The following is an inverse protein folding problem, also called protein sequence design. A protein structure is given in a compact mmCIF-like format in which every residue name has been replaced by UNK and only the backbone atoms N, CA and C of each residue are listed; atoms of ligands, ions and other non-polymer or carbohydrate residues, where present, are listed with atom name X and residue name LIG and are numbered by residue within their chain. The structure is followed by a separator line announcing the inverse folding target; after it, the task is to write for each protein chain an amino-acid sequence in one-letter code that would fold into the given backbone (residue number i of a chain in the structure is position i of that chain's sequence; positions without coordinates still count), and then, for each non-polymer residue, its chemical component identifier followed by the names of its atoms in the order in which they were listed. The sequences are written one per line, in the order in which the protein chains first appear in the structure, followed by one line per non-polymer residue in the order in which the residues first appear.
data_IF_854036045140
#
_entry.id   IF_854036045140
#
_cell.length_a   1.000
_cell.length_b   1.000
_cell.length_c   1.000
_cell.angle_alpha   90.00
_cell.angle_beta   90.00
_cell.angle_gamma   90.00
#
_symmetry.space_group_name_H-M   'P 1'
#
loop_
_entity.id
_entity.type
_entity.pdbx_description
1 polymer ?
#
# COMPACT_ATOMS: atom_id res chain seq x y z
N UNK A 1 -63.05 72.67 18.69
CA UNK A 1 -61.65 72.74 19.27
C UNK A 1 -60.91 71.34 19.85
N UNK A 2 -60.00 71.20 18.65
CA UNK A 2 -58.96 71.00 19.27
C UNK A 2 -58.24 69.70 20.56
N UNK A 3 -58.29 68.63 20.22
CA UNK A 3 -56.42 67.84 20.39
C UNK A 3 -56.34 67.71 21.14
N UNK A 4 -56.18 66.57 21.75
CA UNK A 4 -54.79 65.51 21.84
C UNK A 4 -54.78 65.30 23.66
N UNK A 5 -54.05 64.24 23.46
CA UNK A 5 -52.59 63.52 23.21
C UNK A 5 -52.63 62.12 23.67
N UNK A 6 -51.98 61.60 22.79
CA UNK A 6 -51.59 59.81 23.05
C UNK A 6 -50.65 59.82 23.91
N UNK A 7 -49.95 58.89 24.51
CA UNK A 7 -49.33 58.68 25.29
C UNK A 7 -49.19 56.91 25.14
N UNK A 8 -47.91 56.59 24.52
CA UNK A 8 -48.23 54.95 24.60
C UNK A 8 -47.03 54.41 25.27
N UNK A 9 -47.19 53.25 25.97
CA UNK A 9 -46.89 52.87 27.37
C UNK A 9 -45.58 51.97 26.65
N UNK A 10 -44.38 52.33 26.28
CA UNK A 10 -43.06 51.58 25.86
C UNK A 10 -43.44 50.20 26.86
N UNK A 11 -43.11 49.39 25.63
CA UNK A 11 -42.44 48.03 26.23
C UNK A 11 -40.94 48.39 26.57
N UNK A 12 -40.99 48.02 27.96
CA UNK A 12 -39.30 47.95 28.38
C UNK A 12 -38.87 46.40 28.00
N UNK A 13 -37.89 46.64 26.99
CA UNK A 13 -36.91 45.56 27.10
C UNK A 13 -36.14 45.25 28.20
N UNK A 14 -36.45 43.98 28.61
CA UNK A 14 -35.73 43.54 29.70
C UNK A 14 -34.51 43.00 29.23
N UNK A 15 -33.67 43.60 29.90
CA UNK A 15 -31.49 43.97 29.29
C UNK A 15 -31.80 42.19 30.07
N UNK A 16 -30.66 41.36 29.38
CA UNK A 16 -29.84 40.03 29.64
C UNK A 16 -29.65 40.24 30.80
N UNK A 17 -29.72 39.27 32.67
CA UNK A 17 -29.25 39.65 33.47
C UNK A 17 -27.89 38.74 33.18
N UNK A 18 -26.46 39.89 33.02
CA UNK A 18 -24.94 39.11 32.88
C UNK A 18 -25.20 38.78 34.42
N UNK A 19 -25.15 37.74 34.76
CA UNK A 19 -24.57 36.58 35.89
C UNK A 19 -23.58 36.87 36.06
N UNK A 20 -22.68 37.87 36.64
CA UNK A 20 -21.58 37.95 37.35
C UNK A 20 -20.76 36.73 37.38
N UNK A 21 -19.46 36.30 37.04
CA UNK A 21 -18.93 35.05 36.52
C UNK A 21 -17.84 34.79 38.04
N UNK A 22 -18.52 34.11 39.02
CA UNK A 22 -17.67 33.63 39.92
C UNK A 22 -16.53 33.48 39.90
N UNK A 23 -15.59 34.16 39.62
CA UNK A 23 -14.40 33.80 39.33
C UNK A 23 -13.64 32.79 40.32
N UNK A 24 -13.17 31.30 40.51
CA UNK A 24 -13.11 30.44 41.35
C UNK A 24 -12.81 28.77 40.81
N UNK A 25 -12.79 27.98 41.49
CA UNK A 25 -13.09 26.85 40.34
C UNK A 25 -13.57 26.00 42.44
N UNK A 26 -13.83 24.72 42.40
CA UNK A 26 -14.06 24.02 43.48
C UNK A 26 -14.40 22.71 43.02
N UNK A 27 -13.88 21.45 44.25
CA UNK A 27 -14.04 20.11 44.10
C UNK A 27 -15.05 19.87 43.88
N UNK A 28 -15.65 18.72 42.67
CA UNK A 28 -16.29 18.20 42.53
C UNK A 28 -16.31 16.80 42.63
N UNK A 29 -16.83 16.03 43.76
CA UNK A 29 -17.07 14.28 43.53
C UNK A 29 -18.40 14.31 42.83
N UNK A 30 -18.37 12.73 42.01
CA UNK A 30 -19.04 12.48 41.15
C UNK A 30 -20.17 11.87 41.80
N UNK A 31 -21.55 12.24 41.92
CA UNK A 31 -22.50 11.29 42.54
C UNK A 31 -22.60 9.70 42.03
N UNK A 32 -22.27 9.80 40.58
CA UNK A 32 -22.70 7.93 40.61
C UNK A 32 -21.16 7.15 40.28
N UNK A 33 -19.92 7.74 40.31
CA UNK A 33 -18.43 7.10 39.78
C UNK A 33 -17.73 7.75 40.96
N UNK A 34 -17.91 8.55 41.99
CA UNK A 34 -17.07 8.91 43.28
C UNK A 34 -15.48 9.74 42.64
N UNK A 35 -15.92 9.83 40.81
CA UNK A 35 -14.52 10.91 40.30
C UNK A 35 -14.39 12.07 40.82
N UNK A 36 -13.32 12.52 41.68
CA UNK A 36 -13.05 14.27 41.92
C UNK A 36 -11.98 14.42 41.28
N UNK A 37 -13.05 16.33 40.57
CA UNK A 37 -12.25 17.01 39.65
C UNK A 37 -12.50 18.15 40.04
N UNK A 38 -11.59 19.29 39.77
CA UNK A 38 -11.79 20.58 39.67
C UNK A 38 -12.63 21.37 38.64
N UNK A 39 -13.67 22.27 39.25
CA UNK A 39 -14.97 22.48 38.47
C UNK A 39 -14.95 23.77 38.25
N UNK A 40 -15.18 24.83 37.45
CA UNK A 40 -15.61 26.22 37.82
C UNK A 40 -16.20 26.01 39.21
N UNK A 41 -16.30 27.79 39.60
CA UNK A 41 -17.20 27.72 41.02
C UNK A 41 -18.90 27.32 40.38
N UNK A 42 -18.96 28.59 39.37
CA UNK A 42 -20.28 28.32 39.20
C UNK A 42 -20.94 27.07 38.47
N UNK A 43 -20.45 25.66 38.51
CA UNK A 43 -21.07 24.83 37.38
C UNK A 43 -21.51 24.14 38.62
N UNK A 44 -22.67 24.39 38.55
CA UNK A 44 -23.85 23.37 39.67
C UNK A 44 -23.94 21.86 39.09
N UNK A 45 -23.07 21.38 38.40
CA UNK A 45 -23.32 19.86 37.71
C UNK A 45 -22.76 19.37 39.11
N UNK A 46 -23.60 18.33 39.60
CA UNK A 46 -23.44 17.13 40.53
C UNK A 46 -22.66 15.77 39.90
N UNK A 47 -22.68 15.69 38.80
CA UNK A 47 -21.98 14.45 37.86
C UNK A 47 -21.01 15.05 37.28
N UNK A 48 -20.37 14.50 36.67
CA UNK A 48 -18.85 14.59 35.51
C UNK A 48 -19.64 14.52 34.39
N UNK A 49 -18.77 15.02 33.32
CA UNK A 49 -19.38 14.65 32.19
C UNK A 49 -19.56 13.57 31.69
N UNK A 50 -18.70 12.72 31.66
CA UNK A 50 -18.85 11.01 31.19
C UNK A 50 -20.62 10.67 31.69
N UNK A 51 -20.49 10.68 32.98
CA UNK A 51 -21.71 10.41 33.76
C UNK A 51 -23.27 10.82 33.25
N UNK A 52 -23.16 12.41 33.14
CA UNK A 52 -24.27 13.42 32.80
C UNK A 52 -24.31 12.51 31.09
N UNK A 53 -23.24 12.37 30.17
CA UNK A 53 -23.29 12.01 28.62
C UNK A 53 -24.28 10.91 28.63
N UNK A 54 -23.06 10.03 29.53
CA UNK A 54 -23.96 8.61 29.63
C UNK A 54 -26.05 8.44 30.30
N UNK A 55 -26.22 9.32 31.19
CA UNK A 55 -27.44 9.87 31.66
C UNK A 55 -28.32 10.22 30.25
N UNK A 56 -27.94 11.23 29.73
CA UNK A 56 -28.35 11.93 28.33
C UNK A 56 -28.76 11.02 27.37
N UNK A 57 -27.77 9.73 27.27
CA UNK A 57 -27.79 8.78 26.30
C UNK A 57 -28.86 8.36 26.60
N UNK A 58 -28.80 7.75 27.59
CA UNK A 58 -30.22 6.36 28.11
C UNK A 58 -31.19 7.09 28.04
N UNK A 59 -31.69 8.47 28.42
CA UNK A 59 -32.48 9.09 28.48
C UNK A 59 -33.27 9.46 26.73
N UNK A 60 -31.97 9.64 25.95
CA UNK A 60 -32.60 9.92 24.65
C UNK A 60 -32.84 8.42 23.77
N UNK A 61 -31.56 7.57 23.98
CA UNK A 61 -31.82 6.47 23.23
C UNK A 61 -32.76 5.15 23.83
N UNK A 62 -33.27 4.86 25.06
CA UNK A 62 -33.53 3.96 25.86
C UNK A 62 -32.68 3.01 25.69
N UNK A 63 -33.37 2.00 26.07
CA UNK A 63 -32.90 0.82 26.15
C UNK A 63 -33.09 0.17 24.34
N UNK A 64 -31.73 -0.18 23.92
CA UNK A 64 -31.79 -0.92 22.11
C UNK A 64 -33.36 -1.84 22.84
N UNK A 65 -34.33 -1.42 21.95
CA UNK A 65 -35.66 -2.95 21.45
C UNK A 65 -35.62 -3.68 20.50
N UNK A 66 -34.19 -3.59 19.57
CA UNK A 66 -33.82 -4.49 19.00
C UNK A 66 -32.79 -5.22 19.40
N UNK A 67 -33.45 -6.54 19.15
CA UNK A 67 -31.82 -7.88 19.64
C UNK A 67 -30.73 -7.39 18.96
N UNK A 68 -29.30 -7.61 19.57
CA UNK A 68 -28.31 -7.25 18.41
C UNK A 68 -28.33 -8.26 17.31
N UNK A 69 -28.43 -8.11 15.90
CA UNK A 69 -27.62 -8.50 15.18
C UNK A 69 -26.15 -9.75 15.42
N UNK A 70 -26.26 -10.72 15.44
CA UNK A 70 -25.15 -11.74 15.57
C UNK A 70 -24.66 -12.27 14.18
N UNK A 71 -23.29 -11.99 14.09
CA UNK A 71 -22.99 -12.71 12.63
C UNK A 71 -21.71 -13.90 12.59
N UNK A 72 -21.43 -14.86 11.81
CA UNK A 72 -20.37 -15.77 12.16
C UNK A 72 -18.75 -14.93 11.39
N UNK A 73 -18.06 -14.80 11.62
CA UNK A 73 -17.00 -14.41 11.28
C UNK A 73 -16.15 -15.36 10.26
N UNK A 74 -15.75 -15.20 9.26
CA UNK A 74 -15.11 -15.96 8.31
C UNK A 74 -13.98 -16.41 8.32
N UNK A 75 -13.33 -15.77 9.43
CA UNK A 75 -11.84 -16.23 9.60
C UNK A 75 -11.98 -16.99 11.13
N UNK A 76 -12.11 -16.53 12.24
CA UNK A 76 -12.05 -17.12 13.57
C UNK A 76 -13.79 -18.35 13.81
N UNK A 77 -14.51 -17.80 12.97
CA UNK A 77 -15.86 -18.91 13.02
C UNK A 77 -16.28 -17.99 14.59
N UNK A 78 -16.18 -17.11 15.34
CA UNK A 78 -16.34 -16.61 16.09
C UNK A 78 -17.83 -15.75 15.96
N UNK A 79 -18.57 -16.16 17.17
CA UNK A 79 -20.26 -14.95 16.71
C UNK A 79 -19.66 -13.77 17.40
N UNK A 80 -19.84 -12.41 16.50
CA UNK A 80 -19.92 -11.29 16.44
C UNK A 80 -21.28 -10.06 16.80
N UNK A 81 -21.19 -9.38 17.23
CA UNK A 81 -22.18 -8.28 17.28
C UNK A 81 -22.35 -7.45 16.22
N UNK A 82 -22.95 -7.75 14.93
CA UNK A 82 -22.61 -6.31 13.49
C UNK A 82 -23.58 -5.64 13.78
N UNK A 83 -23.76 -4.47 12.96
CA UNK A 83 -24.81 -3.75 12.82
C UNK A 83 -25.41 -4.38 11.76
N UNK A 84 -26.62 -4.05 11.73
CA UNK A 84 -28.22 -4.22 10.39
C UNK A 84 -27.63 -3.24 9.05
N UNK A 85 -26.74 -2.45 9.00
CA UNK A 85 -26.05 -1.94 7.95
C UNK A 85 -25.14 -1.70 7.19
N UNK A 86 -24.18 -2.64 8.05
CA UNK A 86 -22.84 -3.27 7.90
C UNK A 86 -22.30 -4.33 8.02
N UNK A 87 -22.77 -5.23 6.34
CA UNK A 87 -22.34 -6.28 6.56
C UNK A 87 -20.69 -7.23 7.34
N UNK A 88 -20.83 -6.59 7.58
CA UNK A 88 -19.28 -6.71 8.63
C UNK A 88 -19.05 -7.89 8.42
N UNK A 89 -17.66 -8.82 7.84
CA UNK A 89 -17.54 -10.34 7.70
C UNK A 89 -16.50 -10.59 8.61
N UNK A 90 -15.80 -10.27 9.70
CA UNK A 90 -15.07 -10.19 10.48
C UNK A 90 -15.22 -10.00 12.00
N UNK A 91 -14.80 -10.39 12.79
CA UNK A 91 -14.89 -10.20 14.31
C UNK A 91 -14.14 -8.63 14.77
N UNK A 92 -13.12 -8.67 14.07
CA UNK A 92 -12.25 -7.86 14.37
C UNK A 92 -10.93 -7.85 13.08
N UNK A 93 -10.34 -6.40 13.14
CA UNK A 93 -9.44 -6.17 11.83
C UNK A 93 -7.98 -7.15 11.92
N UNK A 94 -7.57 -8.16 12.95
CA UNK A 94 -6.95 -9.06 13.13
C UNK A 94 -7.17 -10.08 12.29
N UNK A 95 -8.73 -9.98 12.64
CA UNK A 95 -9.55 -11.64 11.76
C UNK A 95 -8.87 -11.19 10.30
N UNK A 96 -9.73 -10.16 9.73
CA UNK A 96 -9.81 -9.20 8.56
C UNK A 96 -8.53 -9.05 7.95
N UNK A 97 -7.03 -8.91 8.52
CA UNK A 97 -5.46 -9.37 8.17
C UNK A 97 -5.54 -10.53 7.99
N UNK A 98 -5.72 -11.41 9.18
CA UNK A 98 -5.89 -12.89 8.63
C UNK A 98 -6.11 -13.40 7.76
N UNK A 99 -6.98 -13.31 7.69
CA UNK A 99 -8.23 -14.32 6.01
C UNK A 99 -7.63 -13.54 5.30
N UNK A 100 -6.89 -12.20 5.22
CA UNK A 100 -6.20 -11.76 3.65
C UNK A 100 -4.90 -11.84 3.58
N UNK A 101 -3.96 -12.35 4.58
CA UNK A 101 -2.79 -12.81 4.37
C UNK A 101 -2.59 -14.20 3.75
N UNK A 102 -1.25 -14.09 3.45
CA UNK A 102 -0.69 -15.57 2.64
C UNK A 102 0.92 -15.64 3.49
N UNK A 103 0.87 -16.62 4.20
CA UNK A 103 2.11 -17.47 4.47
C UNK A 103 3.28 -17.48 3.22
N UNK A 104 4.54 -16.95 3.26
CA UNK A 104 5.54 -17.35 2.16
C UNK A 104 6.80 -17.21 2.95
N UNK A 105 7.73 -18.14 2.35
CA UNK A 105 9.29 -18.00 2.72
C UNK A 105 10.05 -16.66 2.83
N UNK A 106 10.92 -16.10 3.47
CA UNK A 106 11.85 -15.56 2.68
C UNK A 106 13.19 -15.69 2.21
N UNK A 107 13.16 -15.00 0.84
CA UNK A 107 14.49 -16.04 0.23
C UNK A 107 16.09 -15.27 0.65
N UNK A 108 15.73 -14.88 1.86
CA UNK A 108 17.32 -14.31 2.62
C UNK A 108 17.06 -15.76 3.06
N UNK A 109 16.91 -15.26 4.15
CA UNK A 109 16.61 -15.96 5.63
C UNK A 109 15.96 -17.85 5.76
N UNK A 110 15.38 -17.72 4.70
CA UNK A 110 14.28 -18.56 5.08
C UNK A 110 13.05 -18.95 5.75
N UNK A 111 13.05 -17.93 6.75
CA UNK A 111 12.40 -17.85 7.33
C UNK A 111 10.39 -17.56 6.95
N UNK A 112 9.56 -18.44 7.66
CA UNK A 112 7.97 -18.45 6.90
C UNK A 112 7.47 -16.81 7.94
N UNK A 113 6.61 -15.99 6.58
CA UNK A 113 6.42 -14.55 7.44
C UNK A 113 5.00 -14.31 6.44
N UNK A 114 4.27 -13.32 6.86
CA UNK A 114 3.01 -12.91 6.10
C UNK A 114 2.88 -11.62 5.45
N UNK A 115 2.07 -11.47 4.12
CA UNK A 115 1.97 -10.31 3.49
C UNK A 115 0.40 -10.37 3.31
N UNK A 116 -0.31 -9.37 3.14
CA UNK A 116 -1.47 -8.86 2.41
C UNK A 116 -1.17 -9.74 0.69
N UNK A 117 -2.63 -10.56 0.83
CA UNK A 117 -2.69 -11.26 -1.16
C UNK A 117 -2.77 -9.90 -2.03
N UNK A 118 -3.33 -8.54 -1.58
CA UNK A 118 -2.70 -7.85 -2.75
C UNK A 118 -1.18 -7.14 -3.01
N UNK A 119 -0.26 -7.79 -1.84
CA UNK A 119 0.79 -7.64 -2.38
C UNK A 119 1.13 -8.22 -4.03
N UNK A 120 0.82 -9.11 -4.00
CA UNK A 120 0.76 -10.36 -4.90
C UNK A 120 0.21 -9.71 -6.39
N UNK A 121 -0.69 -9.21 -6.91
CA UNK A 121 -1.57 -8.63 -7.22
C UNK A 121 -1.17 -7.92 -9.15
N UNK A 122 0.43 -7.90 -8.70
CA UNK A 122 1.31 -6.84 -9.48
C UNK A 122 1.14 -6.17 -9.81
N UNK A 123 0.16 -5.14 -9.54
CA UNK A 123 0.01 -3.93 -9.19
C UNK A 123 0.79 -2.80 -8.85
N UNK A 124 1.89 -3.37 -8.33
CA UNK A 124 2.95 -2.36 -7.26
C UNK A 124 4.27 -2.82 -7.70
N UNK A 125 4.94 -2.38 -7.45
CA UNK A 125 6.77 -3.10 -7.74
C UNK A 125 7.22 -4.09 -6.58
N UNK A 126 6.56 -4.48 -5.33
CA UNK A 126 6.86 -5.07 -4.53
C UNK A 126 6.46 -6.69 -5.04
N UNK A 127 7.21 -7.19 -4.78
CA UNK A 127 7.62 -8.90 -5.05
C UNK A 127 6.78 -9.67 -3.34
N UNK A 128 7.04 -9.10 -2.27
CA UNK A 128 6.98 -10.45 -1.13
C UNK A 128 7.52 -10.96 -1.11
N UNK A 129 9.11 -10.65 -1.38
CA UNK A 129 10.00 -12.47 -1.53
C UNK A 129 10.59 -12.19 0.03
N UNK A 130 10.58 -11.08 1.13
CA UNK A 130 10.89 -10.54 1.89
C UNK A 130 10.56 -10.31 3.30
N UNK A 131 10.69 -10.59 4.03
CA UNK A 131 10.38 -10.81 5.37
C UNK A 131 10.55 -9.40 6.51
N UNK A 132 11.66 -8.97 5.70
CA UNK A 132 11.78 -7.41 6.72
C UNK A 132 13.12 -6.87 5.43
N UNK A 133 13.14 -5.55 5.85
CA UNK A 133 14.03 -4.47 5.15
C UNK A 133 15.42 -4.60 4.92
N UNK A 134 15.92 -5.48 6.16
CA UNK A 134 17.50 -6.07 5.96
C UNK A 134 17.44 -7.18 5.37
N UNK A 135 16.32 -8.01 5.49
CA UNK A 135 16.89 -9.24 4.51
C UNK A 135 16.58 -9.04 3.37
N UNK A 136 16.08 -8.05 2.43
CA UNK A 136 15.65 -7.11 1.64
C UNK A 136 17.25 -6.47 1.24
N UNK A 137 17.86 -6.09 1.91
CA UNK A 137 19.21 -5.56 1.53
C UNK A 137 19.89 -6.32 1.97
N UNK A 138 20.12 -7.17 2.20
CA UNK A 138 20.83 -8.87 2.16
C UNK A 138 21.14 -8.90 1.46
N UNK A 139 19.70 -9.50 0.45
CA UNK A 139 19.67 -10.21 -0.63
C UNK A 139 20.09 -9.16 -2.08
N UNK A 140 19.73 -8.37 -1.87
CA UNK A 140 20.23 -6.76 -2.92
C UNK A 140 21.91 -7.07 -2.67
N UNK A 141 22.24 -6.78 -1.68
CA UNK A 141 23.97 -7.15 -1.27
C UNK A 141 24.72 -8.06 -1.40
N UNK A 142 24.51 -9.46 -2.38
CA UNK A 142 25.05 -10.65 -2.22
C UNK A 142 26.43 -10.52 -2.64
N UNK A 143 26.69 -9.72 -3.58
CA UNK A 143 27.77 -8.74 -4.42
C UNK A 143 28.18 -7.50 -4.14
N UNK A 144 29.71 -6.89 -4.12
CA UNK A 144 29.79 -5.43 -4.23
C UNK A 144 28.97 -4.80 -4.96
N UNK A 145 27.95 -3.59 -4.86
CA UNK A 145 27.55 -2.91 -5.63
C UNK A 145 28.36 -1.74 -6.78
N UNK A 146 28.86 -2.52 -7.68
CA UNK A 146 29.31 -1.26 -8.56
C UNK A 146 28.69 -0.29 -8.89
N UNK A 147 29.13 0.51 -8.51
CA UNK A 147 29.20 2.49 -9.19
C UNK A 147 29.20 2.11 -10.63
N UNK A 148 28.31 2.04 -11.89
CA UNK A 148 28.40 2.46 -12.89
C UNK A 148 29.14 1.69 -14.03
N UNK A 149 28.96 1.82 -15.06
CA UNK A 149 29.56 0.45 -16.22
C UNK A 149 29.99 1.04 -17.54
N UNK A 150 31.44 2.14 -16.56
CA UNK A 150 32.59 2.40 -17.01
C UNK A 150 31.43 3.84 -18.07
N UNK A 151 32.80 5.07 -18.44
CA UNK A 151 32.45 5.92 -19.27
C UNK A 151 31.83 6.02 -20.29
N UNK A 152 31.90 5.01 -21.32
CA UNK A 152 31.00 4.40 -22.22
C UNK A 152 29.80 4.02 -22.70
N UNK A 153 29.55 4.10 -21.29
CA UNK A 153 28.35 3.18 -21.23
C UNK A 153 27.26 3.78 -22.17
N UNK A 154 27.02 5.45 -21.87
CA UNK A 154 26.05 5.96 -22.46
C UNK A 154 25.78 5.47 -24.18
N UNK A 155 26.65 5.62 -24.55
CA UNK A 155 27.07 5.15 -26.06
C UNK A 155 26.66 3.43 -26.66
N UNK A 156 27.63 2.88 -25.47
CA UNK A 156 27.13 1.38 -25.82
C UNK A 156 25.79 1.08 -25.57
N UNK A 157 25.26 1.63 -24.81
CA UNK A 157 23.23 1.36 -24.41
C UNK A 157 22.70 2.14 -25.66
N UNK A 158 22.94 2.81 -25.97
CA UNK A 158 22.45 3.88 -27.48
C UNK A 158 22.63 2.42 -28.83
N UNK A 159 23.47 2.33 -29.21
CA UNK A 159 24.07 1.59 -30.09
C UNK A 159 23.12 -0.08 -29.83
N UNK A 160 23.33 -0.77 -28.61
CA UNK A 160 22.36 -1.69 -28.49
C UNK A 160 20.68 -1.55 -28.50
N UNK A 161 19.97 -0.32 -28.21
CA UNK A 161 18.70 -0.27 -28.05
C UNK A 161 18.50 -0.12 -29.91
N UNK A 162 19.80 1.02 -30.47
CA UNK A 162 19.50 0.79 -32.29
C UNK A 162 19.49 -0.18 -32.80
N UNK A 163 20.37 -1.57 -32.55
CA UNK A 163 20.52 -2.48 -33.08
C UNK A 163 19.23 -3.18 -33.10
N UNK A 164 18.71 -3.35 -31.67
CA UNK A 164 17.35 -3.88 -30.76
C UNK A 164 16.51 -3.22 -30.72
N UNK A 165 15.44 -2.33 -31.57
CA UNK A 165 14.88 -1.39 -31.02
C UNK A 165 13.42 -1.41 -30.49
N UNK A 166 13.32 -3.12 -30.01
CA UNK A 166 12.35 -3.59 -29.20
C UNK A 166 12.64 -4.73 -28.15
N UNK A 167 11.56 -4.57 -27.40
CA UNK A 167 11.91 -5.65 -26.21
C UNK A 167 12.03 -7.05 -26.73
N UNK A 168 13.25 -7.69 -26.23
CA UNK A 168 13.55 -8.89 -27.17
C UNK A 168 12.62 -10.12 -26.29
N UNK A 169 11.55 -10.12 -25.60
CA UNK A 169 10.79 -11.28 -25.03
C UNK A 169 9.58 -10.87 -25.47
N UNK A 170 8.84 -9.34 -25.72
CA UNK A 170 7.04 -9.48 -26.42
C UNK A 170 7.58 -8.74 -27.33
N UNK A 171 8.26 -8.07 -27.94
CA UNK A 171 8.17 -7.41 -29.22
C UNK A 171 8.49 -5.47 -28.93
N UNK A 172 7.62 -5.48 -27.70
CA UNK A 172 7.18 -3.99 -27.55
C UNK A 172 8.48 -2.97 -27.51
N UNK A 173 7.91 -2.00 -28.40
CA UNK A 173 9.18 -0.94 -28.83
C UNK A 173 9.08 0.33 -27.49
N UNK A 174 8.59 0.62 -26.72
CA UNK A 174 8.44 1.52 -25.52
C UNK A 174 9.08 1.27 -24.54
N UNK A 175 9.49 2.52 -23.42
CA UNK A 175 10.16 2.12 -22.21
C UNK A 175 11.30 1.20 -22.15
N UNK A 176 12.06 0.74 -23.65
CA UNK A 176 13.34 0.05 -23.19
C UNK A 176 14.38 0.11 -22.17
N UNK A 177 14.78 -0.61 -21.26
CA UNK A 177 16.44 -0.62 -20.98
C UNK A 177 17.14 -1.90 -21.15
N UNK A 178 18.24 -1.51 -21.21
CA UNK A 178 19.38 -2.75 -21.85
C UNK A 178 19.64 -3.20 -20.76
N UNK A 179 19.75 -4.42 -20.63
CA UNK A 179 19.59 -5.52 -19.72
C UNK A 179 21.16 -6.35 -19.54
N UNK A 180 22.15 -6.51 -19.06
CA UNK A 180 23.31 -7.35 -18.78
C UNK A 180 22.87 -9.13 -18.98
N UNK A 181 23.39 -9.87 -20.04
CA UNK A 181 22.80 -11.17 -20.26
C UNK A 181 23.62 -11.83 -19.17
N UNK A 182 25.01 -11.61 -18.46
CA UNK A 182 25.60 -11.92 -17.25
C UNK A 182 25.68 -10.77 -16.68
N UNK A 183 25.33 -10.47 -15.79
CA UNK A 183 25.84 -9.09 -14.31
C UNK A 183 27.26 -8.70 -14.79
N UNK A 184 27.17 -7.20 -14.93
CA UNK A 184 28.44 -6.09 -15.24
C UNK A 184 29.41 -6.54 -14.29
N UNK A 185 28.71 -6.46 -13.07
CA UNK A 185 29.41 -6.67 -11.99
C UNK A 185 30.23 -7.97 -11.57
N UNK A 186 29.97 -9.31 -12.31
CA UNK A 186 30.61 -10.46 -12.02
C UNK A 186 31.89 -10.10 -13.41
N UNK A 187 31.68 -10.00 -14.49
CA UNK A 187 32.48 -10.07 -15.73
C UNK A 187 33.08 -8.60 -16.68
N UNK A 188 32.55 -7.55 -15.80
CA UNK A 188 32.52 -6.14 -16.32
C UNK A 188 32.52 -6.59 -17.66
N UNK A 189 31.72 -7.00 -18.36
CA UNK A 189 31.73 -7.01 -20.13
C UNK A 189 30.24 -6.65 -20.66
N UNK A 190 30.84 -5.72 -21.75
CA UNK A 190 29.82 -4.48 -22.18
C UNK A 190 29.76 -5.13 -23.69
N UNK A 191 30.41 -6.03 -23.74
CA UNK A 191 30.15 -6.69 -25.66
C UNK A 191 28.45 -6.24 -25.80
N UNK A 192 28.67 -6.07 -27.29
CA UNK A 192 27.21 -6.17 -27.80
C UNK A 192 26.09 -7.78 -27.45
N UNK A 193 26.94 -8.96 -27.47
CA UNK A 193 26.62 -10.09 -27.41
C UNK A 193 26.22 -10.31 -25.93
N UNK A 194 26.24 -9.76 -24.77
CA UNK A 194 25.98 -9.74 -23.12
C UNK A 194 24.75 -8.71 -23.14
N UNK A 195 24.25 -7.69 -24.03
CA UNK A 195 23.39 -6.80 -23.54
C UNK A 195 22.12 -7.05 -24.43
N UNK A 196 21.11 -6.97 -23.90
CA UNK A 196 19.37 -7.12 -24.66
C UNK A 196 18.82 -6.30 -24.32
N UNK A 197 18.26 -5.50 -25.07
CA UNK A 197 16.90 -4.33 -24.93
C UNK A 197 15.48 -5.05 -24.55
N UNK A 198 15.19 -4.70 -23.03
CA UNK A 198 13.99 -4.98 -22.80
C UNK A 198 12.99 -4.01 -22.37
N UNK A 199 11.27 -4.62 -22.16
CA UNK A 199 11.03 -3.26 -21.60
C UNK A 199 10.82 -3.13 -20.14
N UNK A 200 10.39 -2.39 -19.47
CA UNK A 200 10.29 -2.47 -17.69
C UNK A 200 9.81 -3.82 -17.45
N UNK A 201 8.90 -4.42 -17.56
CA UNK A 201 8.40 -5.80 -16.76
C UNK A 201 8.88 -6.84 -17.44
N UNK A 202 9.43 -6.99 -18.62
CA UNK A 202 10.07 -8.64 -19.23
C UNK A 202 11.59 -8.31 -18.08
N UNK A 203 12.28 -6.93 -18.01
CA UNK A 203 13.37 -6.58 -17.68
C UNK A 203 13.82 -6.96 -16.06
N UNK A 204 12.40 -6.90 -15.25
CA UNK A 204 11.95 -6.95 -13.88
C UNK A 204 11.84 -8.48 -13.82
N UNK A 205 10.97 -9.22 -14.32
CA UNK A 205 11.18 -10.74 -14.34
C UNK A 205 12.33 -11.32 -14.85
N UNK A 206 12.99 -11.10 -15.97
CA UNK A 206 14.43 -11.42 -15.82
C UNK A 206 15.07 -11.61 -15.14
N UNK A 207 15.64 -9.91 -14.44
CA UNK A 207 16.35 -9.70 -13.22
C UNK A 207 15.98 -10.64 -11.91
N UNK A 208 14.76 -11.02 -11.90
CA UNK A 208 14.43 -11.92 -10.91
C UNK A 208 14.46 -13.73 -11.05
N UNK A 209 14.87 -14.21 -12.30
CA UNK A 209 15.58 -15.05 -12.50
C UNK A 209 17.09 -15.37 -12.45
N UNK A 210 17.44 -14.29 -12.68
CA UNK A 210 19.27 -13.76 -12.49
C UNK A 210 19.37 -14.16 -11.00
N UNK A 211 18.58 -13.39 -9.95
CA UNK A 211 18.98 -13.54 -9.03
C UNK A 211 18.70 -14.63 -8.31
N UNK A 212 17.74 -15.51 -8.80
CA UNK A 212 17.10 -17.40 -7.90
C UNK A 212 18.19 -18.09 -8.59
N UNK A 213 19.06 -17.62 -9.65
CA UNK A 213 20.07 -18.45 -10.36
C UNK A 213 21.69 -18.04 -9.50
N UNK A 214 21.78 -17.37 -9.59
CA UNK A 214 22.38 -16.82 -8.44
C UNK A 214 22.75 -17.11 -7.47
N UNK A 215 21.32 -17.11 -6.89
CA UNK A 215 21.02 -17.50 -5.19
C UNK A 215 21.72 -18.50 -5.18
N UNK A 216 21.33 -19.93 -5.99
CA UNK A 216 22.18 -21.48 -5.90
C UNK A 216 23.76 -21.34 -6.06
N UNK A 217 24.29 -20.19 -6.32
CA UNK A 217 25.55 -20.28 -6.52
C UNK A 217 26.21 -21.28 -7.95
N UNK A 218 25.59 -21.40 -8.98
CA UNK A 218 25.80 -22.19 -10.30
C UNK A 218 27.39 -21.59 -10.57
N UNK A 219 28.31 -22.37 -11.44
CA UNK A 219 29.43 -22.36 -11.84
C UNK A 219 29.45 -21.10 -12.92
N UNK A 220 29.75 -19.99 -12.68
CA UNK A 220 29.66 -18.93 -14.13
C UNK A 220 29.78 -19.68 -15.46
N UNK A 221 30.52 -20.61 -15.71
CA UNK A 221 30.30 -20.78 -17.07
C UNK A 221 28.93 -21.41 -17.65
N UNK A 222 28.47 -22.40 -16.74
CA UNK A 222 27.01 -22.69 -17.12
C UNK A 222 25.43 -21.91 -16.60
N UNK A 223 25.83 -20.98 -16.01
CA UNK A 223 25.37 -19.92 -15.50
C UNK A 223 25.13 -18.91 -17.21
N UNK A 224 26.46 -18.83 -17.53
CA UNK A 224 26.62 -18.38 -19.08
C UNK A 224 26.07 -18.80 -19.79
N UNK A 225 26.25 -19.79 -19.79
CA UNK A 225 25.61 -20.72 -20.76
C UNK A 225 24.25 -20.73 -21.09
N UNK A 226 23.54 -21.23 -20.16
CA UNK A 226 22.23 -20.98 -19.98
C UNK A 226 21.26 -19.92 -20.22
N UNK A 227 21.65 -18.70 -19.50
CA UNK A 227 21.11 -17.17 -19.38
C UNK A 227 21.04 -16.84 -20.69
N UNK A 228 22.26 -17.20 -21.43
CA UNK A 228 22.89 -16.33 -23.05
C UNK A 228 21.66 -17.43 -24.12
N UNK A 229 21.92 -18.66 -24.00
CA UNK A 229 21.33 -19.86 -24.79
C UNK A 229 19.67 -19.24 -24.91
N UNK A 230 19.23 -19.23 -23.00
CA UNK A 230 17.63 -19.07 -23.09
C UNK A 230 17.44 -17.73 -23.74
N UNK A 231 18.09 -16.64 -23.41
CA UNK A 231 17.55 -15.21 -23.48
C UNK A 231 17.88 -14.94 -25.02
N UNK A 232 18.74 -15.16 -25.83
CA UNK A 232 19.35 -14.99 -27.06
C UNK A 232 18.27 -15.84 -28.23
N UNK A 233 17.89 -17.02 -27.67
CA UNK A 233 16.00 -17.60 -28.43
C UNK A 233 15.12 -16.79 -28.50
N UNK A 234 14.95 -16.27 -27.15
CA UNK A 234 13.80 -15.53 -27.46
C UNK A 234 13.79 -14.38 -27.71
N UNK A 235 14.69 -13.49 -27.98
CA UNK A 235 15.12 -12.54 -28.99
C UNK A 235 15.18 -12.75 -30.53
N UNK A 236 15.23 -13.99 -31.19
CA UNK A 236 14.95 -14.59 -32.22
C UNK A 236 13.60 -14.64 -32.54
N UNK A 237 13.01 -15.81 -31.62
CA UNK A 237 12.05 -15.78 -31.62
C UNK A 237 11.05 -14.71 -31.86
N UNK A 238 11.39 -13.99 -31.01
CA UNK A 238 10.65 -12.22 -31.19
C UNK A 238 10.86 -11.68 -32.30
N UNK A 239 12.05 -11.72 -33.04
CA UNK A 239 12.36 -11.62 -34.22
C UNK A 239 11.08 -11.63 -35.34
N UNK A 240 11.41 -12.94 -35.29
CA UNK A 240 10.59 -13.83 -36.24
C UNK A 240 9.27 -13.32 -36.03
N UNK A 241 8.58 -13.25 -35.33
CA UNK A 241 6.85 -13.04 -34.70
C UNK A 241 6.54 -11.80 -35.40
N UNK A 242 7.95 -10.63 -34.89
CA UNK A 242 7.61 -9.12 -35.72
C UNK A 242 7.50 -9.28 -36.96
N UNK A 243 8.19 -9.77 -37.89
CA UNK A 243 8.43 -9.70 -38.94
C UNK A 243 7.57 -10.51 -39.93
N UNK A 244 6.82 -11.20 -39.43
CA UNK A 244 5.44 -12.06 -39.89
C UNK A 244 4.23 -11.19 -39.78
N UNK A 245 4.52 -10.67 -38.83
CA UNK A 245 2.90 -9.45 -38.20
C UNK A 245 3.24 -8.41 -39.59
N UNK A 246 4.72 -7.79 -39.73
CA UNK A 246 4.97 -7.01 -40.77
C UNK A 246 4.33 -7.57 -42.09
N UNK A 247 5.00 -8.61 -42.81
CA UNK A 247 4.25 -8.63 -43.58
C UNK A 247 3.05 -9.29 -43.81
N UNK A 248 2.13 -9.55 -42.85
CA UNK A 248 0.90 -10.24 -42.59
C UNK A 248 0.06 -8.22 -42.98
N UNK A 249 0.62 -7.44 -42.22
CA UNK A 249 -0.13 -5.91 -42.33
C UNK A 249 0.21 -5.37 -43.96
N UNK A 250 0.81 -6.15 -44.68
CA UNK A 250 1.45 -5.18 -45.59
C UNK A 250 0.41 -6.14 -47.03
N UNK A 251 0.25 -7.32 -46.29
CA UNK A 251 -0.42 -8.04 -47.54
C UNK A 251 -2.11 -7.74 -47.22
N UNK A 252 -2.73 -7.18 -45.99
CA UNK A 252 -3.90 -6.87 -45.69
C UNK A 252 -4.14 -5.57 -46.66
N UNK A 253 -3.10 -4.74 -46.12
CA UNK A 253 -3.18 -3.20 -47.14
C UNK A 253 -3.16 -3.22 -48.42
N UNK A 254 -2.61 -4.30 -49.57
CA UNK A 254 -2.76 -4.09 -50.66
C UNK A 254 -3.81 -4.91 -51.17
#
# INVERSE_FOLDING_TARGET
MTLAHNMAATSGIALPRVTERKRGTRVRSCIECGKIEQVRADNAAQRCRSCSSRASAAERFGKPTVKPNYETCQHCRCSFVSSPSNRQKYCSLGCLRAAKSVERTCATCGGSFHIPRSVLSGRTNASGRFCSRPCYERHLCRTPRIRGRGSRWKTIRKAALQQTPFCAFCGRTRHLQVHHIIPFRLTRDNSPTNLIPLCRACHKRVESVFHDVEAVDPPLPVTKLVLFCSIHARRTVTLHMLKSSAHAGQRAAA
#
